data_IF_080056627276
#
_entry.id   IF_080056627276
#
_cell.length_a   1.000
_cell.length_b   1.000
_cell.length_c   1.000
_cell.angle_alpha   90.00
_cell.angle_beta   90.00
_cell.angle_gamma   90.00
#
_symmetry.space_group_name_H-M   'P 1'
#
loop_
_entity.id
_entity.type
_entity.pdbx_description
1 polymer ?
#
# COMPACT_ATOMS: atom_id res chain seq x y z
N UNK A 1 30.47 -14.85 -6.37
CA UNK A 1 29.43 -14.49 -5.82
C UNK A 1 28.47 -14.14 -7.08
N UNK A 2 28.50 -14.14 -8.12
CA UNK A 2 28.00 -14.34 -9.19
C UNK A 2 26.61 -15.41 -9.77
N UNK A 3 26.94 -16.35 -9.30
CA UNK A 3 26.44 -17.66 -9.23
C UNK A 3 24.76 -17.62 -8.03
N UNK A 4 25.26 -17.08 -7.13
CA UNK A 4 24.40 -16.44 -6.10
C UNK A 4 23.16 -15.42 -6.37
N UNK A 5 23.67 -14.20 -7.30
CA UNK A 5 23.00 -13.23 -7.63
C UNK A 5 21.93 -14.18 -9.18
N UNK A 6 22.59 -14.82 -9.70
CA UNK A 6 21.44 -15.10 -10.78
C UNK A 6 20.34 -16.50 -10.39
N UNK A 7 20.62 -17.46 -9.36
CA UNK A 7 20.08 -17.92 -8.84
C UNK A 7 18.51 -17.23 -8.08
N UNK A 8 18.80 -15.85 -7.34
CA UNK A 8 17.81 -15.10 -6.90
C UNK A 8 17.40 -13.94 -8.24
N UNK A 9 17.67 -13.85 -8.92
CA UNK A 9 17.14 -13.76 -10.44
C UNK A 9 16.34 -14.57 -10.95
N UNK A 10 16.52 -15.93 -11.64
CA UNK A 10 15.69 -17.40 -11.02
C UNK A 10 14.45 -17.46 -10.74
N UNK A 11 14.67 -17.34 -8.88
CA UNK A 11 13.94 -17.54 -8.54
C UNK A 11 12.86 -16.32 -7.97
N UNK A 12 13.03 -14.95 -8.50
CA UNK A 12 12.18 -13.72 -8.19
C UNK A 12 11.71 -13.83 -9.91
N UNK A 13 12.18 -14.15 -10.85
CA UNK A 13 11.42 -14.55 -12.36
C UNK A 13 9.92 -15.55 -11.84
N UNK A 14 10.83 -16.68 -11.82
CA UNK A 14 9.58 -17.91 -11.16
C UNK A 14 8.55 -16.99 -10.35
N UNK A 15 8.92 -16.37 -9.37
CA UNK A 15 8.00 -15.87 -8.18
C UNK A 15 7.04 -14.77 -9.08
N UNK A 16 7.41 -14.25 -9.88
CA UNK A 16 6.64 -13.21 -11.04
C UNK A 16 5.60 -13.82 -11.89
N UNK A 17 6.43 -14.97 -12.30
CA UNK A 17 5.09 -15.40 -13.08
C UNK A 17 4.33 -16.47 -12.65
N UNK A 18 4.32 -16.71 -11.43
CA UNK A 18 2.94 -17.79 -10.13
C UNK A 18 2.37 -16.80 -9.92
N UNK A 19 2.72 -14.94 -9.76
CA UNK A 19 1.58 -13.82 -9.38
C UNK A 19 1.48 -13.64 -10.72
N UNK A 20 1.84 -13.89 -12.00
CA UNK A 20 1.18 -13.52 -13.24
C UNK A 20 0.51 -14.63 -13.68
N UNK A 21 0.41 -15.39 -13.31
CA UNK A 21 -0.71 -16.40 -13.41
C UNK A 21 -1.69 -16.31 -12.23
N UNK A 22 -1.64 -16.04 -10.82
CA UNK A 22 -2.82 -16.16 -9.96
C UNK A 22 -3.54 -14.64 -10.35
N UNK A 23 -3.11 -13.81 -10.86
CA UNK A 23 -4.10 -12.83 -11.29
C UNK A 23 -5.20 -13.04 -12.29
N UNK A 24 -4.80 -13.81 -13.49
CA UNK A 24 -5.28 -14.36 -14.33
C UNK A 24 -6.77 -14.52 -14.49
N UNK A 25 -7.12 -15.32 -12.81
CA UNK A 25 -8.70 -15.34 -12.87
C UNK A 25 -8.79 -15.11 -10.90
N UNK A 26 -8.74 -13.93 -10.77
CA UNK A 26 -9.42 -13.47 -9.59
C UNK A 26 -10.59 -13.84 -8.79
N UNK A 27 -11.55 -14.48 -10.01
CA UNK A 27 -13.33 -14.46 -9.89
C UNK A 27 -13.04 -15.68 -9.70
N UNK A 28 -12.27 -16.59 -9.89
CA UNK A 28 -12.14 -18.29 -9.67
C UNK A 28 -11.57 -18.62 -8.28
N UNK A 29 -10.36 -17.11 -7.75
CA UNK A 29 -9.66 -17.39 -6.46
C UNK A 29 -10.90 -16.90 -5.25
N UNK A 30 -11.31 -16.16 -5.57
CA UNK A 30 -12.44 -15.44 -5.06
C UNK A 30 -13.23 -16.46 -4.53
N UNK A 31 -13.58 -17.30 -5.74
CA UNK A 31 -14.75 -18.57 -5.94
C UNK A 31 -14.16 -19.50 -4.68
N UNK A 32 -13.05 -20.17 -4.89
CA UNK A 32 -12.17 -20.64 -3.70
C UNK A 32 -12.40 -20.32 -2.57
N UNK A 33 -11.71 -19.35 -2.14
CA UNK A 33 -12.18 -18.51 -0.86
C UNK A 33 -13.42 -18.74 -0.38
N UNK A 34 -14.01 -18.52 -1.13
CA UNK A 34 -15.64 -18.55 -0.27
C UNK A 34 -15.47 -19.96 -0.08
N UNK A 35 -15.62 -20.87 -0.94
CA UNK A 35 -15.92 -22.13 -0.59
C UNK A 35 -15.12 -22.86 0.33
N UNK A 36 -14.33 -22.47 0.65
CA UNK A 36 -12.84 -22.66 2.29
C UNK A 36 -12.70 -22.24 3.50
N UNK A 37 -14.38 -21.24 3.12
CA UNK A 37 -14.60 -20.39 4.81
C UNK A 37 -15.80 -21.18 4.89
N UNK A 38 -16.78 -21.40 3.72
CA UNK A 38 -18.37 -22.05 3.98
C UNK A 38 -18.06 -23.49 4.34
N UNK A 39 -16.98 -24.30 4.06
CA UNK A 39 -16.54 -25.70 4.73
C UNK A 39 -15.60 -25.51 5.92
N UNK A 40 -14.94 -24.05 6.45
CA UNK A 40 -14.58 -24.14 7.56
C UNK A 40 -15.53 -23.93 8.30
N UNK A 41 -16.54 -22.90 8.38
CA UNK A 41 -17.72 -22.44 9.15
C UNK A 41 -18.48 -23.80 9.72
N UNK A 42 -18.73 -24.69 8.68
CA UNK A 42 -19.47 -25.95 8.39
C UNK A 42 -19.41 -27.25 9.69
N UNK A 43 -17.55 -26.75 9.22
CA UNK A 43 -17.04 -28.10 10.06
C UNK A 43 -15.98 -27.94 11.56
N UNK A 44 -16.36 -26.99 11.81
CA UNK A 44 -15.62 -26.43 12.65
C UNK A 44 -13.91 -26.47 12.69
N UNK A 45 -13.53 -26.23 11.86
CA UNK A 45 -11.98 -26.89 11.20
C UNK A 45 -11.70 -25.59 10.49
N UNK A 46 -10.17 -25.39 10.34
CA UNK A 46 -9.66 -24.58 9.00
C UNK A 46 -9.67 -25.34 7.73
N UNK A 47 -9.52 -24.15 6.65
CA UNK A 47 -9.57 -24.73 5.70
C UNK A 47 -8.91 -24.52 4.81
N UNK A 48 -8.30 -24.40 3.54
CA UNK A 48 -6.80 -24.06 2.93
C UNK A 48 -7.53 -23.65 0.99
N UNK A 49 -6.91 -22.94 0.66
CA UNK A 49 -7.00 -22.97 -0.32
C UNK A 49 -5.62 -22.71 -1.29
N UNK A 50 -5.26 -24.12 -2.15
CA UNK A 50 -4.26 -24.29 -2.76
C UNK A 50 -4.46 -24.47 -4.41
N UNK A 51 -3.58 -24.47 -5.20
CA UNK A 51 -3.37 -24.56 -6.78
C UNK A 51 -3.79 -26.13 -6.72
N UNK A 52 -4.19 -26.49 -7.60
CA UNK A 52 -3.99 -27.71 -7.91
C UNK A 52 -2.89 -27.89 -9.12
N UNK A 53 -2.53 -29.50 -9.90
CA UNK A 53 -1.27 -29.30 -10.81
C UNK A 53 -1.66 -28.96 -12.36
N UNK A 54 -3.15 -28.27 -12.21
CA UNK A 54 -3.32 -26.89 -13.61
C UNK A 54 -3.73 -26.05 -13.30
N UNK A 55 -2.71 -25.69 -11.86
CA UNK A 55 -2.78 -24.13 -11.50
C UNK A 55 -4.10 -23.48 -10.57
N UNK A 56 -5.20 -24.38 -11.04
CA UNK A 56 -6.89 -23.61 -10.94
C UNK A 56 -6.81 -23.71 -9.16
N UNK A 57 -7.36 -22.43 -8.03
CA UNK A 57 -7.71 -23.16 -6.86
C UNK A 57 -8.44 -23.66 -6.30
N UNK A 58 -7.81 -24.80 -5.52
CA UNK A 58 -9.16 -25.51 -4.62
C UNK A 58 -9.08 -25.43 -3.09
N UNK A 59 -10.78 -25.66 -3.00
CA UNK A 59 -10.37 -25.48 -1.20
C UNK A 59 -10.60 -26.99 -0.80
N UNK A 60 -9.83 -27.10 0.67
CA UNK A 60 -9.83 -28.18 1.06
C UNK A 60 -9.83 -28.00 2.74
N UNK A 61 -10.49 -28.97 3.45
CA UNK A 61 -10.73 -28.45 5.08
C UNK A 61 -9.17 -29.59 5.37
N UNK A 62 -9.17 -28.79 6.49
CA UNK A 62 -7.52 -29.51 7.13
C UNK A 62 -7.33 -31.20 7.33
N UNK A 63 -8.73 -31.93 7.35
CA UNK A 63 -9.22 -33.11 7.77
C UNK A 63 -8.77 -33.76 6.01
N UNK A 64 -9.19 -32.77 5.09
CA UNK A 64 -9.07 -33.43 3.89
C UNK A 64 -7.49 -33.62 2.86
N UNK A 65 -6.85 -33.30 3.83
CA UNK A 65 -5.02 -33.10 3.39
C UNK A 65 -4.72 -34.72 2.89
N UNK A 66 -5.26 -35.14 2.49
CA UNK A 66 -5.50 -36.71 2.00
C UNK A 66 -5.48 -36.54 0.61
N UNK A 67 -6.60 -35.73 0.41
CA UNK A 67 -7.02 -35.22 -1.01
C UNK A 67 -5.82 -34.35 -1.66
N UNK A 68 -4.92 -34.07 -1.15
CA UNK A 68 -3.52 -33.38 -1.77
C UNK A 68 -3.16 -34.48 -2.57
N UNK A 69 -2.75 -35.58 -2.30
CA UNK A 69 -2.49 -36.52 -3.68
C UNK A 69 -3.49 -36.48 -4.48
N UNK A 70 -4.76 -36.80 -4.47
CA UNK A 70 -5.90 -36.71 -6.03
C UNK A 70 -5.81 -35.41 -6.27
N UNK A 71 -5.41 -34.28 -5.97
CA UNK A 71 -5.09 -32.79 -6.83
C UNK A 71 -4.40 -32.68 -7.38
N UNK A 72 -3.00 -33.94 -7.73
CA UNK A 72 -1.30 -34.30 -7.86
C UNK A 72 -0.53 -33.27 -7.46
N UNK A 73 -0.81 -32.14 -6.01
CA UNK A 73 0.06 -31.28 -5.18
C UNK A 73 0.92 -32.09 -4.68
N UNK A 74 1.00 -33.31 -4.38
CA UNK A 74 2.37 -33.96 -3.83
C UNK A 74 3.29 -34.71 -4.58
N UNK A 75 4.44 -34.18 -4.27
CA UNK A 75 5.58 -35.38 -5.20
C UNK A 75 6.05 -35.68 -3.77
N UNK A 76 6.07 -37.07 -3.95
CA UNK A 76 6.73 -38.33 -3.14
C UNK A 76 7.90 -37.89 -1.80
N UNK A 77 8.30 -36.65 -1.98
CA UNK A 77 9.36 -35.77 -1.41
C UNK A 77 9.16 -34.91 -0.54
N UNK A 78 7.67 -34.16 -0.49
CA UNK A 78 7.31 -33.03 -0.06
C UNK A 78 6.44 -33.25 1.24
N UNK A 79 6.91 -32.70 2.49
CA UNK A 79 6.29 -33.17 3.53
C UNK A 79 4.64 -31.95 3.34
N UNK A 80 3.51 -32.74 4.09
CA UNK A 80 2.26 -32.07 4.20
C UNK A 80 2.08 -31.16 4.63
N UNK A 81 2.83 -30.96 5.95
CA UNK A 81 3.09 -29.68 7.25
C UNK A 81 3.77 -28.59 6.30
N UNK A 82 4.64 -28.46 5.83
CA UNK A 82 5.36 -27.67 4.87
C UNK A 82 4.15 -27.19 3.74
N UNK A 83 3.37 -27.71 3.11
CA UNK A 83 2.75 -27.96 1.92
C UNK A 83 1.60 -26.89 2.55
N UNK A 84 1.16 -26.98 4.07
CA UNK A 84 0.15 -26.13 4.79
C UNK A 84 0.61 -25.20 5.11
N UNK A 85 1.85 -25.19 5.31
CA UNK A 85 2.94 -23.84 5.95
C UNK A 85 2.76 -22.83 4.64
N UNK A 86 2.64 -23.15 3.51
CA UNK A 86 3.12 -22.99 2.49
C UNK A 86 1.48 -22.40 1.99
N UNK A 87 0.43 -22.37 2.56
CA UNK A 87 -0.44 -21.95 1.82
C UNK A 87 -1.02 -20.98 0.81
N UNK A 88 -1.48 -21.22 -0.37
CA UNK A 88 -1.69 -19.64 -0.68
C UNK A 88 -2.69 -18.40 -0.13
N UNK A 89 -3.65 -19.40 0.82
CA UNK A 89 -4.74 -18.70 1.78
C UNK A 89 -5.02 -19.68 2.49
N UNK A 90 -5.32 -19.65 3.96
CA UNK A 90 -5.69 -19.83 4.92
C UNK A 90 -7.11 -19.37 5.50
N UNK A 91 -8.11 -20.35 5.12
CA UNK A 91 -9.59 -19.36 5.71
C UNK A 91 -9.93 -20.71 7.00
N UNK A 92 -9.50 -19.52 8.20
CA UNK A 92 -9.42 -19.70 9.54
C UNK A 92 -11.11 -19.09 9.71
N UNK A 93 -12.40 -20.33 10.23
CA UNK A 93 -13.43 -20.15 10.91
C UNK A 93 -13.02 -19.29 11.95
N UNK A 94 -12.92 -17.81 11.42
CA UNK A 94 -13.47 -16.87 12.88
C UNK A 94 -14.37 -15.50 12.10
N UNK A 95 -15.47 -15.53 12.41
CA UNK A 95 -16.49 -14.26 12.54
C UNK A 95 -15.60 -13.26 12.05
N UNK A 96 -15.84 -12.58 10.86
CA UNK A 96 -15.13 -11.09 10.28
C UNK A 96 -16.66 -10.60 9.89
N UNK A 97 -17.23 -10.02 11.05
CA UNK A 97 -17.62 -8.69 10.77
C UNK A 97 -16.92 -7.74 9.66
N UNK A 98 -17.89 -7.36 8.61
CA UNK A 98 -16.94 -6.00 8.19
C UNK A 98 -16.13 -4.98 9.02
N UNK A 99 -15.21 -5.17 8.87
CA UNK A 99 -14.70 -3.90 9.83
C UNK A 99 -14.45 -2.67 8.92
N UNK A 100 -15.19 -1.88 9.21
CA UNK A 100 -14.88 -0.57 8.25
C UNK A 100 -13.52 0.38 8.58
N UNK A 101 -13.11 1.16 7.87
CA UNK A 101 -12.37 2.31 8.49
C UNK A 101 -12.82 3.22 9.65
N UNK A 102 -13.98 2.99 9.80
CA UNK A 102 -14.67 3.67 10.99
C UNK A 102 -14.64 2.86 12.37
N UNK A 103 -14.59 1.13 12.01
CA UNK A 103 -14.48 0.16 13.18
C UNK A 103 -13.23 0.80 13.49
N UNK A 104 -11.83 0.31 12.30
CA UNK A 104 -10.36 0.54 12.80
C UNK A 104 -9.83 1.81 13.44
N UNK A 105 -10.28 2.98 13.44
CA UNK A 105 -10.20 4.22 13.47
C UNK A 105 -11.15 3.78 15.60
N UNK A 106 -12.01 3.84 15.71
CA UNK A 106 -12.23 3.69 16.71
C UNK A 106 -11.72 2.30 17.76
N UNK A 107 -11.46 1.33 17.25
CA UNK A 107 -10.32 0.22 17.44
C UNK A 107 -9.09 1.15 17.98
N UNK A 108 -8.36 1.55 17.05
CA UNK A 108 -7.19 3.11 17.57
C UNK A 108 -7.18 3.88 18.48
N UNK A 109 -8.58 4.51 18.54
CA UNK A 109 -8.49 5.52 19.87
C UNK A 109 -9.11 4.31 21.02
N UNK A 110 -10.07 3.38 20.83
CA UNK A 110 -10.09 2.58 22.39
C UNK A 110 -8.76 1.92 22.80
N UNK A 111 -7.63 1.03 21.83
CA UNK A 111 -6.86 0.92 22.33
C UNK A 111 -5.85 1.64 23.23
N UNK A 112 -6.28 3.39 23.36
CA UNK A 112 -4.89 3.77 23.93
C UNK A 112 -3.58 3.54 23.45
N UNK A 113 -3.40 3.12 22.08
CA UNK A 113 -2.11 3.21 21.83
C UNK A 113 -1.86 4.82 21.42
N UNK A 114 -0.93 5.16 22.62
CA UNK A 114 -0.94 6.46 22.70
C UNK A 114 -0.04 7.07 21.27
N UNK A 115 0.31 6.80 19.96
CA UNK A 115 1.71 6.78 19.55
C UNK A 115 0.48 6.18 17.89
N UNK A 116 -0.14 7.17 17.18
CA UNK A 116 -0.71 6.25 15.81
C UNK A 116 0.32 6.27 14.61
N UNK A 117 1.27 7.48 14.99
CA UNK A 117 2.67 7.46 14.16
C UNK A 117 3.39 6.03 14.05
N UNK A 118 3.47 5.34 14.93
CA UNK A 118 3.91 3.89 15.27
C UNK A 118 3.39 2.75 14.27
N UNK A 119 2.23 2.76 13.85
CA UNK A 119 0.92 2.03 13.77
C UNK A 119 1.95 1.47 12.09
N UNK A 120 2.04 0.33 11.92
CA UNK A 120 2.46 -0.16 10.74
C UNK A 120 1.76 -1.23 10.01
N UNK A 121 1.66 -1.29 8.70
CA UNK A 121 0.56 -1.67 7.57
C UNK A 121 1.82 -3.03 7.62
N UNK A 122 2.86 -3.13 8.23
CA UNK A 122 3.78 -4.43 8.21
C UNK A 122 4.67 -4.88 7.45
N UNK A 123 4.89 -3.61 6.51
CA UNK A 123 6.12 -2.60 6.03
C UNK A 123 6.74 -1.58 6.61
N UNK A 124 5.92 -0.66 6.94
CA UNK A 124 6.39 0.44 7.37
C UNK A 124 5.51 1.05 8.34
N UNK A 125 5.94 2.15 9.19
CA UNK A 125 5.03 2.91 10.11
C UNK A 125 4.65 4.17 9.33
N UNK A 126 3.58 4.79 9.90
CA UNK A 126 2.67 5.89 9.38
C UNK A 126 3.66 7.32 9.63
N UNK A 127 4.25 7.06 10.37
CA UNK A 127 5.68 8.49 10.52
C UNK A 127 6.45 7.94 9.53
N UNK A 128 7.17 6.93 8.75
CA UNK A 128 7.95 6.35 7.90
C UNK A 128 7.15 7.08 6.50
N UNK A 129 5.81 6.54 6.27
CA UNK A 129 5.02 7.13 5.23
C UNK A 129 5.29 8.42 4.99
N UNK A 130 4.65 9.21 6.13
CA UNK A 130 5.01 10.72 6.30
C UNK A 130 5.99 11.10 5.53
N UNK A 131 7.12 10.50 6.48
CA UNK A 131 8.08 10.93 6.00
C UNK A 131 8.84 10.35 4.19
N UNK A 132 8.53 9.77 3.74
CA UNK A 132 8.50 9.58 2.45
C UNK A 132 7.64 10.23 1.50
N UNK A 133 6.30 10.54 1.92
CA UNK A 133 5.07 11.54 1.26
C UNK A 133 6.25 12.97 0.97
N UNK A 134 6.58 13.64 2.27
CA UNK A 134 7.08 14.85 2.48
C UNK A 134 8.19 14.71 1.22
N UNK A 135 8.91 14.37 1.45
CA UNK A 135 10.40 13.68 0.34
C UNK A 135 10.37 14.14 -0.71
N UNK A 136 9.26 12.80 -1.10
CA UNK A 136 8.79 12.73 -2.69
C UNK A 136 8.30 13.84 -3.22
N UNK A 137 7.44 14.81 -2.49
CA UNK A 137 6.71 15.76 -2.45
C UNK A 137 7.47 17.22 -2.65
N UNK A 138 8.88 17.68 -1.76
CA UNK A 138 9.84 18.20 -2.32
C UNK A 138 10.73 17.92 -3.68
N UNK A 139 10.94 16.74 -3.90
CA UNK A 139 11.30 16.30 -4.77
C UNK A 139 10.59 16.92 -6.56
N UNK A 140 9.28 16.43 -5.66
CA UNK A 140 7.84 16.60 -7.14
C UNK A 140 8.50 18.10 -7.21
N UNK A 141 8.03 18.79 -6.52
CA UNK A 141 8.61 20.70 -6.52
C UNK A 141 9.54 21.11 -6.94
N UNK A 142 10.83 20.32 -6.52
CA UNK A 142 12.00 20.88 -7.27
C UNK A 142 12.19 20.71 -8.94
N UNK A 143 11.87 19.34 -9.53
CA UNK A 143 11.88 18.64 -10.51
C UNK A 143 10.49 19.54 -11.31
N UNK A 144 9.58 19.71 -10.63
CA UNK A 144 8.86 20.15 -12.01
C UNK A 144 9.35 21.44 -12.25
N UNK A 145 9.67 22.69 -11.11
CA UNK A 145 9.57 24.01 -11.81
C UNK A 145 11.27 24.13 -12.65
N UNK A 146 11.51 22.98 -12.73
CA UNK A 146 12.72 23.02 -13.92
C UNK A 146 12.47 22.68 -15.32
N UNK A 147 10.90 21.68 -15.18
CA UNK A 147 10.75 21.53 -16.64
C UNK A 147 9.83 22.57 -16.67
N UNK A 148 8.91 23.03 -16.02
CA UNK A 148 7.82 24.16 -16.09
C UNK A 148 8.22 25.72 -15.77
N UNK A 149 8.43 26.10 -16.63
CA UNK A 149 9.00 27.90 -16.60
C UNK A 149 7.80 28.87 -16.28
N UNK A 150 6.91 28.52 -16.38
CA UNK A 150 5.17 28.97 -15.78
C UNK A 150 5.11 28.65 -14.66
N UNK A 151 5.71 27.62 -13.38
CA UNK A 151 5.48 26.90 -12.82
C UNK A 151 6.29 27.49 -11.48
N UNK A 152 5.65 27.86 -10.28
CA UNK A 152 6.78 28.34 -9.24
C UNK A 152 6.00 27.95 -8.06
N UNK A 153 7.36 27.81 -7.41
CA UNK A 153 6.98 27.26 -5.49
C UNK A 153 7.52 28.47 -5.01
N UNK A 154 6.10 27.96 -3.91
CA UNK A 154 6.49 29.15 -2.48
C UNK A 154 6.43 28.33 -1.22
N UNK A 155 7.09 29.27 0.09
CA UNK A 155 6.89 28.38 0.87
C UNK A 155 6.73 29.41 2.34
N UNK A 156 6.32 29.21 2.83
CA UNK A 156 6.03 30.00 4.18
C UNK A 156 5.46 29.29 5.38
N UNK A 157 5.74 30.04 6.61
CA UNK A 157 5.61 29.28 7.84
C UNK A 157 4.39 29.75 8.57
N UNK A 158 3.56 30.78 7.72
CA UNK A 158 2.72 31.21 8.33
C UNK A 158 1.33 30.66 7.50
N UNK A 159 -0.02 30.47 8.20
CA UNK A 159 -1.15 30.40 7.22
C UNK A 159 -1.24 31.28 7.00
N UNK A 160 -2.97 31.58 5.86
CA UNK A 160 -3.32 32.87 5.38
C UNK A 160 -4.21 33.64 6.27
N UNK A 161 -4.49 33.28 7.43
CA UNK A 161 -4.83 34.24 8.20
C UNK A 161 -3.67 34.73 9.65
N UNK A 162 -2.51 34.46 9.01
CA UNK A 162 -1.41 34.96 9.79
C UNK A 162 -0.86 33.97 11.13
N UNK A 163 -1.02 32.86 11.49
CA UNK A 163 -0.80 32.00 12.09
C UNK A 163 0.45 31.04 12.18
N UNK A 164 0.96 30.90 13.10
CA UNK A 164 1.81 29.57 12.76
C UNK A 164 2.27 29.00 13.36
N UNK A 165 2.13 27.61 12.56
CA UNK A 165 2.05 26.21 13.46
C UNK A 165 3.35 25.58 13.96
N UNK A 166 4.12 25.32 15.18
CA UNK A 166 4.92 25.18 15.81
C UNK A 166 5.87 23.35 14.82
N UNK A 167 7.00 24.24 14.61
CA UNK A 167 7.67 22.93 13.97
C UNK A 167 7.49 22.49 12.74
N UNK A 168 6.12 23.45 11.91
CA UNK A 168 5.53 23.07 10.27
C UNK A 168 6.04 24.79 10.14
N UNK A 169 5.99 23.89 8.77
CA UNK A 169 5.90 24.79 7.56
C UNK A 169 4.58 24.74 6.57
N UNK A 170 4.67 25.53 5.08
CA UNK A 170 3.83 25.06 4.18
C UNK A 170 4.57 25.32 3.34
N UNK A 171 4.81 23.93 2.09
CA UNK A 171 5.45 24.31 1.02
C UNK A 171 4.69 24.01 -0.44
N UNK A 172 4.18 24.81 -1.03
CA UNK A 172 3.35 25.12 -2.08
C UNK A 172 4.02 25.03 -3.56
N UNK A 173 3.63 24.43 -4.43
CA UNK A 173 3.15 24.94 -5.72
C UNK A 173 2.62 25.20 -6.81
N UNK A 174 2.13 26.62 -7.21
CA UNK A 174 1.43 26.52 -8.28
C UNK A 174 1.27 26.50 -9.72
N UNK A 175 0.17 25.56 -10.14
CA UNK A 175 0.35 24.92 -11.22
C UNK A 175 -0.21 25.32 -12.00
N UNK A 176 -0.62 26.46 -12.98
CA UNK A 176 -1.39 27.44 -14.29
C UNK A 176 -2.79 28.01 -12.84
N UNK A 177 -3.86 27.45 -12.81
CA UNK A 177 -4.74 27.46 -12.19
C UNK A 177 -4.62 26.93 -10.55
N UNK A 178 -4.23 25.99 -10.43
CA UNK A 178 -4.41 25.38 -9.54
C UNK A 178 -3.09 25.76 -8.22
N UNK A 179 -3.54 26.07 -6.80
CA UNK A 179 -2.38 25.54 -5.84
C UNK A 179 -2.70 24.40 -5.24
N UNK A 180 -1.05 23.99 -4.87
CA UNK A 180 -0.94 22.53 -4.16
C UNK A 180 -0.18 22.88 -2.90
N UNK A 181 -0.24 22.56 -1.99
CA UNK A 181 0.56 22.85 -0.57
C UNK A 181 0.44 21.47 0.08
N UNK A 182 1.54 21.37 0.58
CA UNK A 182 2.14 20.26 1.86
C UNK A 182 2.48 21.26 2.85
N UNK A 183 1.81 20.70 4.42
CA UNK A 183 2.87 20.70 5.74
C UNK A 183 3.59 20.32 5.56
N UNK A 184 4.90 20.60 6.20
CA UNK A 184 6.11 19.56 5.94
C UNK A 184 7.28 20.14 7.70
N UNK A 185 7.50 19.15 7.38
CA UNK A 185 8.01 19.48 9.13
C UNK A 185 9.55 20.56 9.24
N UNK A 186 9.82 21.56 9.52
CA UNK A 186 11.00 22.85 9.86
C UNK A 186 12.32 21.86 9.38
N UNK A 187 12.61 20.57 9.89
CA UNK A 187 13.55 19.59 9.42
C UNK A 187 13.92 20.31 8.02
N UNK A 188 12.82 19.96 7.25
CA UNK A 188 13.43 20.22 5.68
C UNK A 188 12.82 21.78 5.17
N UNK A 189 13.27 22.86 5.61
CA UNK A 189 13.02 24.19 5.38
C UNK A 189 14.47 24.43 4.38
N UNK A 190 15.74 23.94 5.12
CA UNK A 190 16.62 23.91 4.02
C UNK A 190 16.58 23.65 2.97
N UNK A 191 16.10 22.10 2.56
CA UNK A 191 16.01 21.38 1.23
C UNK A 191 15.07 22.14 0.64
N UNK A 192 14.38 23.30 0.85
CA UNK A 192 13.26 23.73 0.38
C UNK A 192 13.95 25.39 -0.01
N UNK A 193 14.94 25.98 -0.08
CA UNK A 193 15.56 27.12 -0.70
C UNK A 193 15.41 27.44 -2.02
N UNK A 194 14.99 26.45 -3.12
CA UNK A 194 14.20 26.65 -4.31
C UNK A 194 13.20 27.13 -4.37
N UNK A 195 12.22 27.49 -3.87
CA UNK A 195 10.51 28.12 -3.34
C UNK A 195 11.14 29.25 -2.71
N UNK A 196 9.96 30.46 -3.58
CA UNK A 196 10.34 31.67 -2.79
C UNK A 196 9.82 31.84 -1.52
N UNK A 197 10.40 32.29 -0.11
CA UNK A 197 9.41 32.51 0.49
C UNK A 197 8.45 34.08 0.59
N UNK A 198 7.53 33.25 1.13
CA UNK A 198 6.19 34.26 1.12
C UNK A 198 5.68 34.33 2.44
N UNK A 199 4.95 35.42 2.71
CA UNK A 199 4.49 35.86 4.48
C UNK A 199 3.86 35.07 4.88
N UNK A 200 2.59 35.20 3.96
CA UNK A 200 1.56 34.58 4.50
C UNK A 200 0.81 33.46 3.15
N UNK A 201 0.33 32.01 3.70
CA UNK A 201 -0.05 31.33 2.80
C UNK A 201 -1.07 32.24 1.66
N UNK A 202 -1.16 31.23 0.25
CA UNK A 202 -2.35 32.19 -0.22
C UNK A 202 -3.78 31.37 0.20
N UNK A 203 -5.00 32.21 0.03
CA UNK A 203 -6.29 31.73 0.41
C UNK A 203 -6.52 30.51 0.00
N UNK A 204 -6.46 30.12 -1.31
CA UNK A 204 -7.02 29.32 -2.56
C UNK A 204 -5.52 28.12 -1.83
N UNK A 205 -5.84 27.34 -0.86
CA UNK A 205 -5.02 26.20 -1.15
C UNK A 205 -5.89 24.84 -0.94
N UNK A 206 -5.59 23.87 -1.59
CA UNK A 206 -6.81 22.51 -1.91
C UNK A 206 -5.68 21.14 -1.18
N UNK A 207 -6.43 21.25 -0.14
CA UNK A 207 -5.53 19.77 0.78
C UNK A 207 -6.02 18.87 -0.15
N UNK A 208 -4.78 17.62 -0.25
CA UNK A 208 -4.52 17.07 -1.36
C UNK A 208 -5.57 15.76 -2.36
N UNK A 209 -6.54 15.39 -1.33
CA UNK A 209 -6.96 14.07 -1.78
C UNK A 209 -7.11 13.90 -3.28
N UNK A 210 -8.21 14.73 -4.05
CA UNK A 210 -8.80 14.89 -5.25
C UNK A 210 -7.95 15.27 -6.23
N UNK A 211 -6.71 16.29 -5.58
CA UNK A 211 -6.13 17.25 -6.54
C UNK A 211 -4.98 16.87 -7.69
N UNK A 212 -4.22 16.09 -6.77
CA UNK A 212 -2.94 14.98 -7.01
C UNK A 212 -3.08 14.28 -8.27
N UNK A 213 -4.32 13.21 -7.98
CA UNK A 213 -4.58 12.15 -8.85
C UNK A 213 -5.07 12.25 -10.21
N UNK A 214 -5.73 13.70 -10.01
CA UNK A 214 -6.46 14.20 -11.01
C UNK A 214 -5.55 15.22 -11.61
N UNK A 215 -4.43 15.69 -11.37
CA UNK A 215 -3.31 16.12 -12.09
C UNK A 215 -1.83 15.31 -12.22
N UNK A 216 -1.76 14.33 -11.87
CA UNK A 216 -0.45 13.41 -12.37
C UNK A 216 -0.99 12.55 -13.22
N UNK A 217 -2.56 11.54 -13.24
CA UNK A 217 -2.91 11.06 -14.40
C UNK A 217 -3.90 11.33 -15.32
N UNK A 218 -4.28 12.65 -15.16
CA UNK A 218 -4.56 13.22 -16.34
C UNK A 218 -3.71 14.01 -17.79
N UNK A 219 -2.37 14.51 -16.55
CA UNK A 219 -1.34 14.89 -17.89
C UNK A 219 -1.34 13.92 -18.65
N UNK A 220 -1.83 12.31 -18.70
CA UNK A 220 -1.05 10.95 -19.65
C UNK A 220 -1.77 10.66 -20.81
N UNK A 221 -2.81 11.81 -20.98
CA UNK A 221 -3.91 11.91 -22.02
C UNK A 221 -3.78 13.10 -23.31
N UNK A 222 -2.35 13.90 -23.33
CA UNK A 222 -2.45 14.84 -24.19
C UNK A 222 -0.63 14.34 -25.05
N UNK A 223 -0.99 13.00 -25.73
CA UNK A 223 -0.26 13.01 -27.28
C UNK A 223 -0.90 11.92 -27.99
#
# INVERSE_FOLDING_TARGET
>A
MIFRLLARIDSWLMYQRDLYETIHNEKTLMRAIKIAQHKANANGSRAYVLKDYKGKPVAILAKETHLLKKLKIMNNNVDIVDILKNALYIAEPKVYNKLTAHDINKMIRDSQVCNTGLISNGKYTFNEMYTFRDILFIAFCRQYIRSHSKTFCWRTRKRTNGTEYSNIFILGIRLEDKNIAFHLPNIYWQNCKFAKTIEKAPEFINPLPDTLETILLNETVSD
#
